data_IF_443178659135
#
_entry.id   IF_443178659135
#
_cell.length_a   1.000
_cell.length_b   1.000
_cell.length_c   1.000
_cell.angle_alpha   90.00
_cell.angle_beta   90.00
_cell.angle_gamma   90.00
#
_symmetry.space_group_name_H-M   'P 1'
#
loop_
_entity.id
_entity.type
_entity.pdbx_description
1 polymer ?
#
# COMPACT_ATOMS: atom_id res chain seq x y z
N UNK A 1 -16.30 -15.56 -20.51
CA UNK A 1 -15.01 -15.80 -19.48
C UNK A 1 -15.05 -17.25 -19.39
N UNK A 2 -13.70 -18.07 -19.11
CA UNK A 2 -13.48 -19.12 -18.90
C UNK A 2 -12.65 -19.47 -17.22
N UNK A 3 -13.50 -20.49 -17.01
CA UNK A 3 -13.02 -20.82 -15.34
C UNK A 3 -12.43 -22.57 -15.71
N UNK A 4 -11.54 -22.88 -14.81
CA UNK A 4 -11.51 -24.17 -14.86
C UNK A 4 -10.94 -24.73 -13.43
N UNK A 5 -11.13 -25.29 -13.41
CA UNK A 5 -10.22 -26.28 -11.94
C UNK A 5 -9.13 -27.56 -12.08
N UNK A 6 -7.94 -27.10 -11.86
CA UNK A 6 -7.15 -27.71 -11.69
C UNK A 6 -6.19 -28.34 -10.66
N UNK A 7 -6.21 -29.73 -10.30
CA UNK A 7 -5.40 -29.88 -9.04
C UNK A 7 -3.82 -29.72 -8.81
N UNK A 8 -3.94 -28.94 -7.52
CA UNK A 8 -2.70 -27.99 -7.52
C UNK A 8 -1.23 -29.22 -7.11
N UNK A 9 -0.20 -29.46 -8.40
CA UNK A 9 0.57 -30.41 -8.10
C UNK A 9 1.96 -29.73 -7.08
N UNK A 10 1.90 -29.03 -6.27
CA UNK A 10 2.81 -28.18 -5.68
C UNK A 10 3.04 -29.09 -4.61
N UNK A 11 3.63 -28.51 -3.82
CA UNK A 11 4.60 -28.91 -2.55
C UNK A 11 3.39 -28.44 -0.88
N UNK A 12 2.70 -27.55 -1.58
CA UNK A 12 1.15 -27.04 -0.56
C UNK A 12 0.28 -27.33 -0.64
N UNK A 13 0.05 -29.03 -1.65
CA UNK A 13 -1.21 -29.34 -1.98
C UNK A 13 -1.98 -29.75 -1.29
N UNK A 14 -1.49 -29.87 0.13
CA UNK A 14 -2.51 -30.18 1.24
C UNK A 14 -2.96 -29.47 1.84
N UNK A 15 -2.79 -28.13 1.41
CA UNK A 15 -3.62 -26.49 1.83
C UNK A 15 -4.52 -26.18 0.84
N UNK A 16 -3.70 -26.08 0.01
CA UNK A 16 -4.18 -26.07 -1.45
C UNK A 16 -4.44 -26.88 -2.36
N UNK A 17 -5.34 -27.66 -2.28
CA UNK A 17 -6.05 -28.70 -3.46
C UNK A 17 -6.05 -28.70 -4.35
N UNK A 18 -6.46 -27.60 -5.15
CA UNK A 18 -6.74 -26.78 -6.21
C UNK A 18 -6.62 -25.17 -6.37
N UNK A 19 -6.16 -25.39 -8.01
CA UNK A 19 -5.98 -23.75 -8.71
C UNK A 19 -7.22 -23.82 -9.53
N UNK A 20 -8.11 -22.51 -9.42
CA UNK A 20 -9.21 -21.98 -9.79
C UNK A 20 -8.43 -21.28 -11.09
N UNK A 21 -8.08 -21.08 -12.27
CA UNK A 21 -7.63 -21.06 -13.53
C UNK A 21 -9.11 -20.02 -13.88
N UNK A 22 -8.97 -19.03 -14.42
CA UNK A 22 -9.77 -17.87 -14.69
C UNK A 22 -9.38 -17.16 -15.90
N UNK A 23 -9.64 -17.14 -17.10
CA UNK A 23 -9.34 -16.41 -18.66
C UNK A 23 -10.35 -16.15 -18.84
N UNK A 24 -9.91 -14.64 -18.79
CA UNK A 24 -10.55 -12.87 -19.22
C UNK A 24 -10.66 -13.07 -20.92
N UNK A 25 -11.93 -13.15 -21.43
CA UNK A 25 -12.44 -13.70 -23.20
C UNK A 25 -12.52 -12.20 -23.07
N UNK A 26 -13.87 -11.64 -22.97
CA UNK A 26 -14.75 -10.46 -22.89
C UNK A 26 -15.19 -9.91 -21.98
N UNK A 27 -15.03 -10.40 -20.89
CA UNK A 27 -15.52 -9.61 -19.73
C UNK A 27 -14.81 -7.96 -19.41
N UNK A 28 -13.52 -8.04 -19.74
CA UNK A 28 -12.79 -6.81 -18.83
C UNK A 28 -11.90 -6.22 -20.61
N UNK A 29 -11.59 -5.40 -20.42
CA UNK A 29 -10.76 -4.66 -21.22
C UNK A 29 -9.46 -5.49 -21.58
N UNK A 30 -8.65 -6.02 -20.48
CA UNK A 30 -7.75 -6.76 -20.67
C UNK A 30 -7.76 -8.37 -20.85
N UNK A 31 -8.35 -8.46 -21.76
CA UNK A 31 -8.81 -9.37 -22.30
C UNK A 31 -7.55 -10.44 -22.75
N UNK A 32 -7.51 -11.94 -22.39
CA UNK A 32 -6.61 -12.68 -22.31
C UNK A 32 -5.82 -13.03 -21.56
N UNK A 33 -6.21 -12.03 -20.13
CA UNK A 33 -5.35 -12.16 -18.60
C UNK A 33 -5.90 -13.26 -18.12
N UNK A 34 -4.93 -14.33 -17.69
CA UNK A 34 -5.50 -15.23 -16.80
C UNK A 34 -4.48 -15.48 -15.39
N UNK A 35 -5.52 -15.75 -14.38
CA UNK A 35 -5.97 -15.48 -13.02
C UNK A 35 -5.41 -17.10 -12.57
N UNK A 36 -4.72 -17.08 -11.76
CA UNK A 36 -4.95 -18.72 -10.23
C UNK A 36 -5.38 -18.11 -9.43
N UNK A 37 -6.39 -18.63 -8.89
CA UNK A 37 -6.81 -18.50 -8.01
C UNK A 37 -6.52 -19.39 -7.10
N UNK A 38 -6.31 -19.62 -5.67
CA UNK A 38 -5.77 -21.01 -4.82
C UNK A 38 -7.09 -21.12 -4.17
N UNK A 39 -7.11 -22.46 -4.16
CA UNK A 39 -8.26 -23.30 -3.62
C UNK A 39 -7.89 -23.68 -2.18
N UNK A 40 -8.40 -23.60 -0.84
CA UNK A 40 -7.75 -23.83 0.15
C UNK A 40 -9.04 -24.63 0.78
N UNK A 41 -8.29 -25.76 1.39
CA UNK A 41 -9.44 -26.32 2.28
C UNK A 41 -9.10 -26.36 3.74
N UNK A 42 -10.40 -26.81 4.38
CA UNK A 42 -10.76 -26.12 6.20
C UNK A 42 -11.02 -27.22 6.84
N UNK A 43 -11.35 -27.59 8.10
CA UNK A 43 -12.60 -27.87 8.49
C UNK A 43 -12.37 -28.47 9.80
N UNK A 44 -13.72 -28.19 10.87
CA UNK A 44 -13.88 -28.24 11.78
C UNK A 44 -15.03 -29.24 12.09
N UNK A 45 -14.57 -30.60 11.25
CA UNK A 45 -15.39 -31.67 11.50
C UNK A 45 -16.11 -31.84 9.99
N UNK A 46 -16.27 -31.43 9.04
CA UNK A 46 -16.83 -31.42 7.74
C UNK A 46 -15.50 -30.67 6.76
N UNK A 47 -15.20 -31.21 5.50
CA UNK A 47 -14.11 -30.53 4.71
C UNK A 47 -15.48 -29.20 4.10
N UNK A 48 -14.46 -28.35 3.83
CA UNK A 48 -15.34 -27.05 3.49
C UNK A 48 -13.79 -26.26 2.61
N UNK A 49 -14.54 -26.38 1.21
CA UNK A 49 -13.41 -25.49 0.12
C UNK A 49 -13.54 -23.87 -0.19
N UNK A 50 -12.41 -23.30 0.32
CA UNK A 50 -12.84 -21.43 0.27
C UNK A 50 -11.90 -21.06 -1.03
N UNK A 51 -12.34 -20.56 -1.63
CA UNK A 51 -10.91 -19.18 -2.52
C UNK A 51 -11.59 -17.46 -2.42
N UNK A 52 -10.37 -17.02 -2.05
CA UNK A 52 -10.46 -15.51 -1.99
C UNK A 52 -10.42 -14.99 -3.65
N UNK A 53 -11.16 -13.68 -3.75
CA UNK A 53 -11.02 -12.95 -4.77
C UNK A 53 -11.21 -11.58 -4.09
N UNK A 54 -9.96 -10.92 -4.46
CA UNK A 54 -9.86 -9.20 -4.31
C UNK A 54 -9.76 -9.41 -2.60
N UNK A 55 -9.97 -10.42 -1.78
CA UNK A 55 -10.62 -9.94 -0.19
C UNK A 55 -11.68 -10.40 0.04
N UNK A 56 -12.70 -10.74 -1.23
CA UNK A 56 -13.92 -11.49 -0.81
C UNK A 56 -13.74 -13.10 -0.91
N UNK A 57 -14.58 -13.83 0.35
CA UNK A 57 -14.20 -15.16 0.23
C UNK A 57 -15.52 -15.94 -0.15
N UNK A 58 -15.46 -17.12 -0.91
CA UNK A 58 -16.55 -17.63 -1.16
C UNK A 58 -16.14 -19.04 -0.58
N UNK A 59 -17.25 -19.57 -0.10
CA UNK A 59 -16.77 -21.20 0.52
C UNK A 59 -18.54 -21.90 -0.27
N UNK A 60 -17.84 -23.08 -0.37
CA UNK A 60 -18.54 -24.13 -1.08
C UNK A 60 -18.15 -25.75 -0.12
N UNK A 61 -18.75 -26.89 -0.12
CA UNK A 61 -18.60 -28.07 0.28
C UNK A 61 -18.00 -29.36 -0.80
N UNK A 62 -18.07 -28.06 -2.51
CA UNK A 62 -17.52 -29.38 -3.47
C UNK A 62 -16.77 -28.22 -3.81
N UNK A 63 -15.93 -28.66 -4.36
CA UNK A 63 -14.76 -27.49 -5.38
C UNK A 63 -15.44 -27.22 -6.51
N UNK A 64 -16.94 -27.78 -7.10
CA UNK A 64 -17.80 -27.10 -8.46
C UNK A 64 -18.20 -25.68 -8.05
N UNK A 65 -18.76 -26.26 -6.70
CA UNK A 65 -19.58 -25.08 -5.72
C UNK A 65 -18.55 -23.88 -6.21
N UNK A 66 -17.85 -23.84 -5.25
CA UNK A 66 -16.37 -23.04 -5.08
C UNK A 66 -16.03 -22.34 -6.46
N UNK A 67 -16.13 -22.95 -7.71
CA UNK A 67 -15.53 -22.07 -8.56
C UNK A 67 -16.63 -21.56 -9.46
N UNK A 68 -18.35 -22.14 -9.27
CA UNK A 68 -19.45 -21.53 -9.62
C UNK A 68 -19.57 -20.09 -8.93
N UNK A 69 -19.13 -19.91 -7.37
CA UNK A 69 -18.93 -18.81 -6.64
C UNK A 69 -17.88 -17.71 -7.05
N UNK A 70 -16.52 -18.62 -7.20
CA UNK A 70 -15.91 -17.27 -7.87
C UNK A 70 -15.97 -17.01 -9.28
N UNK A 71 -16.90 -17.44 -9.79
CA UNK A 71 -17.31 -17.10 -11.30
C UNK A 71 -18.42 -15.82 -11.07
N UNK A 72 -19.46 -15.80 -10.15
CA UNK A 72 -19.97 -14.81 -9.79
C UNK A 72 -19.54 -13.38 -9.25
N UNK A 73 -18.95 -14.00 -8.60
CA UNK A 73 -17.64 -13.04 -7.78
C UNK A 73 -17.33 -11.84 -8.57
N UNK A 74 -16.01 -12.68 -9.51
CA UNK A 74 -15.60 -12.09 -10.14
C UNK A 74 -16.61 -11.37 -11.13
N UNK A 75 -17.39 -11.40 -12.12
CA UNK A 75 -18.72 -10.96 -12.37
C UNK A 75 -19.24 -9.66 -11.78
N UNK A 76 -18.98 -10.02 -10.55
CA UNK A 76 -19.66 -8.64 -9.74
C UNK A 76 -18.76 -7.73 -9.40
N UNK A 77 -17.77 -8.32 -9.14
CA UNK A 77 -16.68 -7.41 -8.73
C UNK A 77 -16.73 -6.49 -10.74
N UNK A 78 -16.57 -6.76 -11.35
CA UNK A 78 -16.03 -6.19 -12.40
C UNK A 78 -16.80 -4.99 -13.02
N UNK A 79 -16.15 -3.53 -12.90
CA UNK A 79 -17.44 -2.32 -12.77
C UNK A 79 -16.46 -1.85 -13.99
N UNK A 80 -17.23 -0.85 -15.13
CA UNK A 80 -16.32 -0.13 -16.23
C UNK A 80 -15.52 -1.36 -17.02
N UNK A 81 -16.13 -2.14 -17.12
CA UNK A 81 -15.24 -3.38 -17.60
C UNK A 81 -13.94 -3.60 -17.47
N UNK A 82 -13.52 -3.64 -15.91
CA UNK A 82 -12.45 -3.91 -15.20
C UNK A 82 -12.40 -4.17 -13.80
N UNK A 83 -11.52 -4.96 -13.58
CA UNK A 83 -11.66 -5.44 -12.17
C UNK A 83 -10.66 -4.53 -10.96
N UNK A 84 -10.81 -5.01 -10.35
CA UNK A 84 -9.92 -3.92 -8.77
C UNK A 84 -8.86 -3.96 -9.23
N UNK A 85 -7.77 -2.65 -8.77
CA UNK A 85 -6.79 -2.57 -9.08
C UNK A 85 -6.31 -2.63 -7.02
N UNK A 86 -6.92 -1.87 -6.51
CA UNK A 86 -7.07 -1.86 -5.40
C UNK A 86 -8.21 -2.33 -4.42
N UNK A 87 -8.29 -2.39 -2.84
CA UNK A 87 -9.17 -2.41 -2.16
C UNK A 87 -8.82 -1.54 -0.43
N UNK A 88 -9.84 -1.02 -0.69
CA UNK A 88 -10.10 0.30 0.67
C UNK A 88 -10.06 -0.99 1.82
N UNK A 89 -10.05 -0.95 2.59
CA UNK A 89 -10.58 -1.61 3.79
C UNK A 89 -10.73 -0.87 5.06
N UNK A 90 -12.06 -1.39 5.24
CA UNK A 90 -12.33 -0.75 6.60
C UNK A 90 -12.60 -2.00 7.91
N UNK A 91 -11.46 -1.63 8.40
CA UNK A 91 -11.17 -2.99 9.61
C UNK A 91 -12.40 -2.94 10.59
N UNK A 92 -12.97 -2.38 11.19
CA UNK A 92 -13.89 -2.60 12.19
C UNK A 92 -14.89 -3.35 11.85
N UNK A 93 -15.55 -2.84 10.86
CA UNK A 93 -16.51 -2.78 10.06
C UNK A 93 -16.74 -4.28 9.08
N UNK A 94 -15.59 -4.15 8.90
CA UNK A 94 -14.96 -5.53 7.79
C UNK A 94 -15.34 -5.51 6.82
N UNK A 95 -15.83 -3.94 5.88
CA UNK A 95 -15.91 -3.65 4.87
C UNK A 95 -15.10 -3.51 3.83
N UNK A 96 -14.90 -3.98 2.57
CA UNK A 96 -14.77 -3.59 1.67
C UNK A 96 -15.07 -2.94 0.64
N UNK A 97 -14.14 -1.84 -0.23
CA UNK A 97 -14.76 -1.12 -1.04
C UNK A 97 -13.83 -0.92 -2.30
N UNK A 98 -14.30 -1.99 -3.53
CA UNK A 98 -13.13 -2.34 -4.69
C UNK A 98 -12.87 -0.60 -5.25
N UNK A 99 -11.45 -0.12 -5.63
CA UNK A 99 -10.68 0.74 -6.32
C UNK A 99 -10.88 0.51 -7.35
N UNK A 100 -11.38 1.27 -8.50
CA UNK A 100 -10.83 0.73 -10.06
C UNK A 100 -9.58 2.33 -10.52
N UNK A 101 -8.82 1.47 -11.75
CA UNK A 101 -7.87 2.56 -12.23
C UNK A 101 -8.79 2.61 -13.40
N UNK A 102 -9.06 3.90 -14.18
CA UNK A 102 -9.42 4.09 -15.59
C UNK A 102 -8.57 5.60 -15.93
N UNK A 103 -7.67 5.47 -17.01
CA UNK A 103 -6.99 6.26 -17.26
C UNK A 103 -6.53 6.86 -16.60
N UNK A 104 -6.30 8.40 -16.16
CA UNK A 104 -5.62 8.78 -15.06
C UNK A 104 -5.77 8.77 -13.42
N UNK A 105 -7.17 8.57 -13.59
CA UNK A 105 -8.01 8.53 -12.24
C UNK A 105 -8.49 7.44 -11.78
N UNK A 106 -8.24 7.08 -10.28
CA UNK A 106 -9.41 6.23 -9.32
C UNK A 106 -10.66 6.58 -8.95
N UNK A 107 -11.27 5.54 -9.06
CA UNK A 107 -12.52 5.12 -8.51
C UNK A 107 -12.80 4.17 -7.37
N UNK A 108 -13.53 4.86 -6.97
CA UNK A 108 -14.86 3.77 -5.91
C UNK A 108 -16.15 4.10 -5.77
N UNK A 109 -16.99 3.17 -5.44
CA UNK A 109 -18.14 3.53 -5.63
C UNK A 109 -18.79 2.61 -4.56
N UNK A 110 -20.24 3.15 -3.32
CA UNK A 110 -20.25 2.57 -2.44
C UNK A 110 -21.54 2.26 -3.05
N UNK A 111 -22.39 1.08 -2.59
CA UNK A 111 -23.64 0.38 -2.53
C UNK A 111 -24.76 1.15 -2.88
N UNK A 112 -25.56 1.68 -3.50
CA UNK A 112 -26.49 2.51 -3.42
C UNK A 112 -26.07 4.12 -3.17
N UNK A 113 -24.85 4.53 -3.22
CA UNK A 113 -24.41 5.86 -2.71
C UNK A 113 -23.56 6.56 -3.69
N UNK A 114 -22.87 7.40 -3.63
CA UNK A 114 -22.06 8.14 -4.33
C UNK A 114 -20.87 7.47 -5.39
N UNK A 115 -20.25 7.84 -6.50
CA UNK A 115 -18.98 7.52 -6.95
C UNK A 115 -17.69 8.60 -7.09
N UNK A 116 -16.88 8.22 -5.75
CA UNK A 116 -15.54 9.38 -5.53
C UNK A 116 -14.53 8.76 -6.76
N UNK A 117 -14.23 9.63 -7.44
CA UNK A 117 -13.51 10.36 -8.80
C UNK A 117 -11.88 11.11 -8.17
N UNK A 118 -10.75 10.45 -8.41
CA UNK A 118 -9.82 11.85 -8.67
C UNK A 118 -8.35 10.75 -9.23
N UNK A 119 -7.54 11.96 -9.66
CA UNK A 119 -6.25 11.49 -10.22
C UNK A 119 -5.48 10.72 -8.69
N UNK A 120 -5.74 10.78 -7.45
CA UNK A 120 -4.83 10.78 -6.29
C UNK A 120 -5.25 9.76 -5.70
N UNK A 121 -4.97 8.44 -5.14
CA UNK A 121 -5.73 7.38 -4.38
C UNK A 121 -5.71 7.66 -3.12
N UNK A 122 -4.84 8.90 -2.67
CA UNK A 122 -5.13 9.23 -1.24
C UNK A 122 -6.63 10.16 -0.98
N UNK A 123 -6.68 11.45 -2.25
CA UNK A 123 -7.53 11.49 -1.99
C UNK A 123 -9.94 10.73 -2.34
N UNK A 124 -9.70 9.80 -3.25
CA UNK A 124 -10.70 8.86 -2.93
C UNK A 124 -10.73 7.78 -1.84
N UNK A 125 -9.76 8.01 -0.78
CA UNK A 125 -9.74 7.44 0.31
C UNK A 125 -10.03 7.99 1.30
N UNK A 126 -9.84 9.55 1.17
CA UNK A 126 -10.39 10.74 1.81
C UNK A 126 -11.77 10.78 2.04
N UNK A 127 -12.21 10.91 0.72
CA UNK A 127 -13.55 11.38 0.17
C UNK A 127 -14.74 9.93 0.41
N UNK A 128 -14.11 8.81 0.41
CA UNK A 128 -14.94 7.47 0.97
C UNK A 128 -15.17 8.04 2.35
N UNK A 129 -13.91 8.29 2.99
CA UNK A 129 -13.89 8.12 4.75
C UNK A 129 -14.90 9.24 5.26
N UNK A 130 -14.56 10.01 4.56
CA UNK A 130 -15.64 11.44 5.05
C UNK A 130 -16.87 10.67 4.81
N UNK A 131 -17.45 10.11 3.88
CA UNK A 131 -18.26 10.04 3.38
C UNK A 131 -19.41 8.77 4.68
N UNK A 132 -17.99 7.79 4.66
CA UNK A 132 -18.64 6.98 5.51
C UNK A 132 -18.49 7.61 6.77
N UNK A 133 -17.99 7.82 7.48
CA UNK A 133 -18.18 8.72 8.53
C UNK A 133 -19.94 9.49 8.91
N UNK A 134 -20.10 10.09 7.69
CA UNK A 134 -21.36 11.07 7.81
C UNK A 134 -22.07 10.25 7.75
N UNK A 135 -22.63 8.86 7.07
CA UNK A 135 -23.59 7.99 7.02
C UNK A 135 -22.99 6.76 8.86
N UNK A 136 -22.11 7.37 9.15
CA UNK A 136 -22.22 6.26 10.25
C UNK A 136 -21.76 5.03 10.21
N UNK A 137 -21.07 4.83 8.85
CA UNK A 137 -20.15 3.45 8.73
C UNK A 137 -18.66 2.95 9.28
N UNK A 138 -18.04 4.30 9.29
CA UNK A 138 -16.90 4.33 10.07
C UNK A 138 -17.26 5.12 11.24
N UNK A 139 -17.36 4.46 12.21
CA UNK A 139 -17.65 4.97 13.80
C UNK A 139 -17.99 6.00 14.21
N UNK A 140 -17.08 6.83 15.07
CA UNK A 140 -16.96 8.21 15.15
C UNK A 140 -16.15 9.14 14.30
N UNK A 141 -16.25 10.38 13.97
CA UNK A 141 -15.20 10.89 13.03
C UNK A 141 -14.47 11.37 14.42
N UNK A 142 -13.12 11.20 13.75
CA UNK A 142 -11.73 11.75 14.86
C UNK A 142 -11.34 10.21 15.46
N UNK A 143 -12.00 9.45 16.17
CA UNK A 143 -11.31 8.19 16.35
C UNK A 143 -10.76 7.78 15.55
N UNK A 144 -9.76 8.04 14.28
CA UNK A 144 -8.97 6.80 13.52
C UNK A 144 -9.16 5.53 12.69
N UNK A 145 -10.38 5.81 12.39
CA UNK A 145 -10.72 4.58 11.48
C UNK A 145 -10.29 5.32 9.85
N UNK A 146 -9.47 4.78 9.70
CA UNK A 146 -8.35 4.95 8.67
C UNK A 146 -8.69 3.75 7.67
N UNK A 147 -9.40 3.92 6.35
CA UNK A 147 -9.22 3.07 5.99
C UNK A 147 -7.64 2.28 5.24
N UNK A 148 -8.09 1.36 5.19
CA UNK A 148 -6.15 0.87 5.09
C UNK A 148 -6.49 0.29 3.28
N UNK A 149 -5.05 -0.28 2.63
CA UNK A 149 -5.04 -0.08 1.27
C UNK A 149 -4.65 -1.24 1.01
N UNK A 150 -5.00 -2.10 0.00
CA UNK A 150 -3.97 -3.38 -0.38
C UNK A 150 -4.54 -3.41 -2.32
N UNK A 151 -3.43 -3.76 -2.66
CA UNK A 151 -3.16 -4.09 -4.36
C UNK A 151 -3.91 -5.20 -4.48
N UNK A 152 -4.20 -5.08 -5.99
CA UNK A 152 -4.78 -6.96 -6.05
C UNK A 152 -3.74 -7.36 -7.25
N UNK A 153 -3.50 -8.41 -6.86
CA UNK A 153 -2.81 -8.92 -7.69
C UNK A 153 -2.64 -9.62 -9.06
N UNK A 154 -2.43 -9.45 -10.30
CA UNK A 154 -2.68 -9.31 -11.48
C UNK A 154 -2.41 -11.15 -11.63
N UNK A 155 -1.67 -11.63 -10.80
CA UNK A 155 -1.45 -13.37 -11.09
C UNK A 155 -2.33 -13.76 -10.35
N UNK A 156 -3.15 -13.78 -9.28
CA UNK A 156 -4.01 -14.41 -8.41
C UNK A 156 -5.30 -13.89 -8.12
N UNK A 157 -5.71 -12.54 -8.04
CA UNK A 157 -6.63 -11.95 -7.65
C UNK A 157 -6.96 -11.62 -6.56
N UNK A 158 -5.57 -12.03 -5.51
CA UNK A 158 -5.51 -12.24 -4.37
C UNK A 158 -4.97 -10.58 -3.67
N UNK A 159 -5.16 -10.05 -2.15
CA UNK A 159 -4.52 -9.16 -1.65
C UNK A 159 -3.29 -9.04 -1.43
N UNK A 160 -2.90 -8.08 -1.86
CA UNK A 160 -1.27 -7.97 -1.75
C UNK A 160 -1.17 -6.70 -0.97
N UNK A 161 -0.16 -6.93 0.11
CA UNK A 161 -0.03 -5.84 1.22
C UNK A 161 1.27 -5.12 0.35
N UNK A 162 1.24 -3.94 0.56
CA UNK A 162 2.56 -2.65 0.43
C UNK A 162 3.67 -3.04 1.11
N UNK A 163 4.47 -2.68 0.76
CA UNK A 163 5.55 -3.22 1.32
C UNK A 163 6.24 -2.15 1.99
N UNK A 164 5.81 -0.94 0.42
CA UNK A 164 6.15 0.30 2.01
C UNK A 164 4.64 1.80 1.43
N UNK A 165 5.00 2.36 1.67
CA UNK A 165 4.40 4.02 0.95
C UNK A 165 5.04 4.86 0.91
N UNK A 166 5.45 5.56 -0.55
CA UNK A 166 5.80 7.06 -0.28
C UNK A 166 4.60 7.91 -0.05
N UNK A 167 5.19 8.34 0.69
CA UNK A 167 4.31 9.97 1.68
C UNK A 167 4.91 11.25 1.51
N UNK A 168 4.26 11.82 0.87
CA UNK A 168 4.23 13.40 0.69
C UNK A 168 4.41 14.03 2.41
N UNK A 169 5.03 15.21 2.75
CA UNK A 169 4.95 15.40 3.64
C UNK A 169 4.09 16.68 3.22
N UNK A 170 2.82 17.31 3.81
CA UNK A 170 2.55 18.78 3.88
C UNK A 170 3.33 19.41 5.04
N UNK A 171 4.00 20.84 4.18
CA UNK A 171 4.76 21.81 4.66
C UNK A 171 3.62 22.83 5.35
N UNK A 172 2.45 22.93 5.03
CA UNK A 172 1.24 23.62 5.64
C UNK A 172 -0.25 23.29 5.85
N UNK A 173 -0.91 23.80 6.23
CA UNK A 173 -2.37 23.01 6.41
C UNK A 173 -2.83 23.57 4.84
N UNK A 174 -2.93 23.68 4.07
CA UNK A 174 -3.16 23.78 2.94
C UNK A 174 -2.39 22.77 1.80
N UNK A 175 -1.56 22.34 1.82
CA UNK A 175 -0.90 21.15 0.98
C UNK A 175 -1.85 19.69 1.42
N UNK A 176 -2.28 19.48 0.02
CA UNK A 176 -3.02 18.00 0.36
C UNK A 176 -1.76 16.97 0.38
N UNK A 177 -2.18 16.11 1.08
CA UNK A 177 -1.89 14.81 1.65
C UNK A 177 -1.60 14.22 0.20
N UNK A 178 -0.28 13.55 -0.15
CA UNK A 178 -0.06 12.53 -0.92
C UNK A 178 0.88 11.28 -0.45
N UNK A 179 -0.27 10.23 -0.58
CA UNK A 179 0.48 8.95 -0.68
C UNK A 179 0.46 8.18 -1.37
N UNK A 180 1.68 7.05 -1.91
CA UNK A 180 1.06 6.16 -2.87
C UNK A 180 1.99 4.59 -2.35
N UNK A 181 0.73 3.54 -2.00
CA UNK A 181 1.55 2.45 -2.23
C UNK A 181 2.33 2.00 -2.87
N UNK A 182 3.38 1.25 -2.52
CA UNK A 182 4.51 0.03 -3.04
C UNK A 182 4.64 -1.03 -3.14
N UNK A 183 4.34 -1.80 -4.30
CA UNK A 183 3.87 -3.22 -4.08
C UNK A 183 5.07 -3.64 -4.56
N UNK A 184 5.26 -5.14 -4.87
CA UNK A 184 5.91 -5.93 -5.88
C UNK A 184 5.37 -6.16 -6.85
N UNK A 185 6.22 -6.51 -7.97
CA UNK A 185 5.64 -7.39 -9.24
C UNK A 185 5.02 -8.70 -9.10
N UNK A 186 4.34 -8.93 -10.13
CA UNK A 186 3.78 -10.53 -10.08
C UNK A 186 5.02 -11.65 -10.15
N UNK A 187 6.33 -11.05 -11.03
CA UNK A 187 7.15 -11.63 -11.67
C UNK A 187 8.48 -11.76 -10.17
N UNK A 188 8.28 -10.61 -8.98
CA UNK A 188 9.03 -10.44 -8.21
C UNK A 188 10.59 -10.03 -8.74
N UNK A 189 10.46 -9.43 -9.86
CA UNK A 189 11.72 -8.66 -10.04
C UNK A 189 11.53 -7.13 -10.53
N UNK A 190 10.69 -6.67 -10.14
CA UNK A 190 10.27 -5.40 -10.04
C UNK A 190 9.81 -4.59 -8.62
N UNK A 191 9.58 -3.50 -7.98
CA UNK A 191 9.09 -2.85 -6.90
C UNK A 191 7.64 -1.74 -8.39
N UNK A 192 6.68 -1.24 -8.04
CA UNK A 192 6.15 -0.22 -8.59
C UNK A 192 4.69 -0.01 -7.60
N UNK A 193 4.32 1.68 -8.16
CA UNK A 193 3.55 1.95 -7.48
C UNK A 193 2.67 3.21 -8.63
N UNK A 194 1.26 3.25 -8.34
CA UNK A 194 0.61 4.66 -9.34
C UNK A 194 0.99 5.96 -8.64
N UNK A 195 1.61 6.74 -9.59
CA UNK A 195 1.83 8.22 -8.63
C UNK A 195 1.82 8.79 -9.97
N UNK A 196 1.66 10.09 -10.03
CA UNK A 196 1.54 11.16 -10.83
C UNK A 196 0.92 10.97 -12.01
N UNK A 197 -0.02 10.63 -11.97
CA UNK A 197 -1.15 9.84 -13.60
C UNK A 197 -0.94 8.77 -14.32
N UNK A 198 0.38 7.73 -13.30
CA UNK A 198 0.63 6.83 -14.04
C UNK A 198 1.40 5.62 -13.52
N UNK A 199 2.30 4.61 -13.42
CA UNK A 199 2.65 3.53 -12.76
C UNK A 199 3.64 3.75 -13.47
N UNK A 200 4.79 3.86 -12.04
CA UNK A 200 6.41 4.03 -12.24
C UNK A 200 6.38 3.11 -11.45
N UNK A 201 8.11 2.29 -12.06
CA UNK A 201 8.49 0.69 -11.90
C UNK A 201 9.98 0.72 -12.05
N UNK A 202 10.92 -0.06 -11.10
CA UNK A 202 12.16 -0.13 -11.13
C UNK A 202 12.46 -1.13 -10.53
N UNK A 203 13.62 -1.74 -11.21
CA UNK A 203 13.63 -2.85 -11.31
C UNK A 203 14.41 -3.29 -9.58
N UNK A 204 14.22 -4.33 -9.04
CA UNK A 204 14.85 -4.86 -7.82
C UNK A 204 16.52 -5.17 -7.96
N UNK A 205 17.21 -4.31 -7.26
CA UNK A 205 18.13 -4.18 -7.23
C UNK A 205 18.83 -4.48 -5.44
N UNK A 206 18.43 -5.21 -4.57
CA UNK A 206 19.23 -5.25 -3.29
C UNK A 206 18.33 -4.82 -2.16
N UNK A 207 17.76 -3.73 -2.53
CA UNK A 207 17.33 -2.83 -1.73
C UNK A 207 17.36 -1.47 -2.10
N UNK A 208 18.42 -0.76 -3.08
CA UNK A 208 18.02 0.29 -3.97
C UNK A 208 17.13 1.28 -4.50
N UNK A 209 16.58 -0.06 -5.42
CA UNK A 209 15.13 0.40 -5.82
C UNK A 209 14.12 1.02 -5.05
N UNK A 210 14.06 1.19 -3.58
CA UNK A 210 13.48 2.19 -2.74
C UNK A 210 13.28 3.24 -2.96
N UNK A 211 14.61 3.84 -2.91
CA UNK A 211 15.03 5.15 -3.41
C UNK A 211 14.95 5.50 -4.25
N UNK A 212 15.97 4.75 -5.21
CA UNK A 212 15.33 4.92 -6.86
C UNK A 212 13.44 5.36 -7.06
N UNK A 213 13.08 4.22 -6.67
CA UNK A 213 11.47 4.76 -7.06
C UNK A 213 11.03 5.66 -6.32
N UNK A 214 11.63 6.26 -5.33
CA UNK A 214 11.13 7.51 -4.30
C UNK A 214 11.90 8.62 -5.20
N UNK A 215 12.97 8.62 -5.93
CA UNK A 215 13.26 9.76 -7.01
C UNK A 215 12.57 10.38 -7.98
N UNK A 216 11.82 8.78 -8.97
CA UNK A 216 11.28 8.74 -9.94
C UNK A 216 9.75 9.48 -9.13
N UNK A 217 9.16 9.10 -8.34
CA UNK A 217 7.74 9.64 -8.04
C UNK A 217 8.60 11.11 -7.56
N UNK A 218 9.36 11.78 -6.62
CA UNK A 218 9.06 12.83 -6.60
C UNK A 218 9.33 13.61 -7.73
N UNK A 219 10.22 13.15 -8.92
CA UNK A 219 10.24 14.08 -9.55
C UNK A 219 9.07 13.78 -11.03
N UNK A 220 8.43 13.12 -10.89
CA UNK A 220 7.12 13.62 -11.53
C UNK A 220 6.11 14.19 -10.95
N UNK A 221 6.15 14.31 -9.32
CA UNK A 221 5.12 15.03 -9.01
C UNK A 221 5.92 16.05 -8.88
N UNK A 222 7.19 16.49 -8.93
CA UNK A 222 7.40 17.92 -9.42
C UNK A 222 6.91 18.62 -10.37
N UNK A 223 7.29 17.71 -11.34
CA UNK A 223 7.07 18.08 -12.71
C UNK A 223 4.96 18.53 -12.51
N UNK A 224 4.65 17.77 -11.68
CA UNK A 224 2.94 17.98 -12.01
C UNK A 224 2.86 19.11 -10.97
N UNK A 225 3.60 19.91 -10.19
CA UNK A 225 3.70 20.78 -9.53
C UNK A 225 3.26 20.31 -8.07
N UNK A 226 2.72 19.13 -7.40
CA UNK A 226 2.15 18.52 -6.72
C UNK A 226 3.27 18.22 -5.51
N UNK A 227 4.88 18.60 -5.73
CA UNK A 227 5.66 18.07 -4.72
C UNK A 227 6.57 19.46 -4.86
N UNK A 228 7.12 20.00 -4.20
CA UNK A 228 8.09 21.31 -4.25
C UNK A 228 9.18 21.06 -4.66
N UNK A 229 10.04 19.42 -3.55
CA UNK A 229 10.80 19.44 -2.98
C UNK A 229 11.34 17.61 -3.01
N UNK A 230 11.95 17.29 -3.75
CA UNK A 230 12.02 15.51 -3.77
C UNK A 230 12.55 14.81 -2.43
N UNK A 231 13.12 15.65 -1.04
CA UNK A 231 13.18 15.31 0.11
C UNK A 231 11.76 15.38 0.97
N UNK A 232 11.09 16.05 0.25
CA UNK A 232 9.81 15.81 1.42
C UNK A 232 8.90 15.03 0.68
N UNK A 233 8.99 13.65 0.24
CA UNK A 233 8.75 12.51 -0.50
C UNK A 233 9.56 11.68 0.03
N UNK A 234 8.82 10.94 1.18
CA UNK A 234 9.19 10.13 2.40
C UNK A 234 9.19 8.93 1.82
N UNK A 235 10.13 7.57 2.30
CA UNK A 235 9.60 5.87 2.31
C UNK A 235 8.45 6.30 4.15
N UNK A 236 7.96 5.51 3.97
CA UNK A 236 6.82 5.39 4.97
C UNK A 236 6.22 4.24 5.23
N UNK A 237 6.29 3.33 6.77
CA UNK A 237 5.81 2.39 6.72
C UNK A 237 6.49 1.13 6.14
N UNK A 238 7.58 0.76 5.88
CA UNK A 238 8.71 0.00 5.69
C UNK A 238 8.27 -1.39 5.97
N UNK A 239 8.36 -2.78 5.36
CA UNK A 239 8.56 -3.56 5.94
C UNK A 239 9.99 -4.19 6.43
N UNK A 240 9.61 -4.56 7.67
CA UNK A 240 10.76 -5.04 8.50
C UNK A 240 12.22 -5.66 7.80
N UNK A 241 11.44 -6.57 6.72
CA UNK A 241 12.36 -7.66 5.44
C UNK A 241 12.70 -6.92 4.59
N UNK A 242 12.07 -6.29 4.51
CA UNK A 242 12.45 -4.91 3.37
C UNK A 242 13.47 -3.76 3.68
N UNK A 243 13.20 -3.50 5.02
CA UNK A 243 14.17 -2.37 5.74
C UNK A 243 16.03 -2.97 5.83
N UNK A 244 15.64 -4.19 6.16
CA UNK A 244 17.39 -5.22 6.17
C UNK A 244 17.63 -5.09 4.93
N UNK A 245 16.78 -5.76 3.61
CA UNK A 245 18.11 -5.27 2.03
C UNK A 245 18.16 -3.47 1.80
N UNK A 246 17.31 -2.48 2.21
CA UNK A 246 17.77 -1.42 1.91
C UNK A 246 18.88 -0.99 3.19
N UNK A 247 18.62 -1.24 4.23
CA UNK A 247 19.46 -0.97 5.04
C UNK A 247 21.07 -1.31 4.06
N UNK A 248 21.07 -2.33 3.85
CA UNK A 248 22.43 -3.08 3.59
C UNK A 248 22.95 -1.72 2.59
N UNK A 249 22.40 -1.13 1.70
CA UNK A 249 22.68 -0.37 0.63
C UNK A 249 23.14 1.09 1.46
N UNK A 250 23.18 1.51 2.71
CA UNK A 250 23.46 2.68 3.28
C UNK A 250 24.48 2.30 4.00
N UNK A 251 24.91 3.50 4.04
CA UNK A 251 26.94 3.62 4.54
C UNK A 251 26.15 4.29 6.11
N UNK A 252 26.36 3.64 7.04
CA UNK A 252 25.95 4.12 8.29
C UNK A 252 27.06 5.38 8.72
N UNK A 253 26.00 6.09 9.55
CA UNK A 253 27.00 7.82 10.23
C UNK A 253 26.98 7.54 11.11
N UNK A 254 27.70 8.12 11.84
CA UNK A 254 27.65 8.19 13.60
C UNK A 254 27.36 9.06 14.54
N UNK A 255 26.90 10.56 13.60
CA UNK A 255 25.36 11.33 14.02
C UNK A 255 24.29 10.45 14.01
N UNK A 256 23.08 10.83 15.32
CA UNK A 256 22.31 10.62 15.06
C UNK A 256 20.89 11.55 15.15
N UNK A 257 19.88 11.49 15.29
CA UNK A 257 18.78 12.38 15.57
C UNK A 257 18.44 12.04 16.84
N UNK A 258 18.52 12.80 17.77
CA UNK A 258 17.83 12.26 18.89
C UNK A 258 16.70 13.95 19.28
N UNK A 259 15.71 13.25 19.58
CA UNK A 259 14.48 14.10 20.50
C UNK A 259 13.75 13.32 21.92
N UNK A 260 13.26 14.03 22.47
CA UNK A 260 12.44 13.80 23.72
C UNK A 260 10.89 13.79 23.16
N UNK A 261 10.32 12.05 22.98
CA UNK A 261 8.96 12.37 22.89
C UNK A 261 7.89 13.07 23.64
N UNK A 262 6.70 12.40 23.26
CA UNK A 262 5.45 12.99 24.12
C UNK A 262 5.52 12.72 25.31
N UNK A 263 5.80 11.75 25.83
CA UNK A 263 6.31 10.94 26.84
C UNK A 263 7.81 10.82 27.50
N UNK A 264 8.43 11.93 27.27
CA UNK A 264 9.42 12.20 27.54
C UNK A 264 10.47 11.38 28.05
N UNK A 265 10.44 10.33 26.65
CA UNK A 265 11.29 9.37 26.73
C UNK A 265 12.45 9.74 25.74
N UNK A 266 13.31 9.46 25.66
CA UNK A 266 14.51 10.10 24.85
C UNK A 266 14.57 8.76 23.37
N UNK A 267 14.38 9.75 22.36
CA UNK A 267 14.36 8.58 20.62
C UNK A 267 15.81 8.84 20.42
N UNK A 268 16.39 7.86 19.72
CA UNK A 268 17.38 8.11 18.95
C UNK A 268 16.92 7.34 17.90
N UNK A 269 17.31 8.58 16.51
CA UNK A 269 17.33 7.83 15.12
C UNK A 269 18.63 7.30 14.31
N UNK A 270 18.82 6.27 14.36
CA UNK A 270 20.03 6.11 13.03
C UNK A 270 20.24 7.09 11.98
N UNK A 271 21.46 7.49 11.35
CA UNK A 271 21.61 8.39 10.31
C UNK A 271 22.37 7.62 9.87
N UNK A 272 22.28 7.65 8.03
CA UNK A 272 22.59 6.65 7.20
C UNK A 272 22.91 8.22 5.84
N UNK A 273 23.84 7.79 4.87
CA UNK A 273 24.46 8.41 3.78
C UNK A 273 24.34 7.00 2.65
N UNK A 274 23.30 7.38 1.74
CA UNK A 274 23.19 7.00 0.18
C UNK A 274 23.47 7.41 -0.90
N UNK A 275 24.73 8.02 -1.14
CA UNK A 275 25.59 8.88 -2.13
C UNK A 275 25.70 10.15 -1.72
N UNK A 276 24.71 11.35 -2.19
CA UNK A 276 24.31 12.38 -1.63
C UNK A 276 22.81 12.68 -0.91
N UNK A 277 22.31 11.69 -0.52
CA UNK A 277 21.60 11.54 0.27
C UNK A 277 21.80 11.35 1.82
N UNK A 278 21.02 12.02 2.66
CA UNK A 278 21.08 11.64 4.19
C UNK A 278 19.54 11.02 4.40
N UNK A 279 19.63 9.84 5.12
CA UNK A 279 18.53 9.23 6.05
C UNK A 279 18.79 9.27 7.03
N UNK A 280 17.40 9.39 7.38
CA UNK A 280 17.31 9.01 9.45
C UNK A 280 15.95 8.43 9.69
N UNK A 281 16.04 7.28 10.57
CA UNK A 281 15.15 6.12 10.44
C UNK A 281 14.21 6.32 11.83
N UNK A 282 13.13 6.21 12.02
CA UNK A 282 12.10 6.00 12.45
C UNK A 282 11.83 4.18 12.71
N UNK A 283 12.04 3.60 13.70
CA UNK A 283 11.45 2.47 13.79
C UNK A 283 9.86 2.86 14.58
N UNK A 284 8.45 2.60 14.25
CA UNK A 284 7.27 2.29 14.76
C UNK A 284 6.95 1.33 15.60
N UNK A 285 7.77 1.28 17.06
CA UNK A 285 7.49 -0.01 17.50
C UNK A 285 5.85 -0.90 17.51
N UNK A 286 5.08 0.46 17.71
CA UNK A 286 3.43 -0.63 17.60
C UNK A 286 2.93 -0.65 16.19
N UNK A 287 3.48 -0.40 14.89
CA UNK A 287 3.08 -1.40 13.46
C UNK A 287 4.18 -2.22 13.04
N UNK A 288 5.01 -2.28 14.18
CA UNK A 288 6.72 -2.89 13.45
C UNK A 288 7.02 -2.54 11.93
N UNK A 289 7.69 -1.40 11.87
CA UNK A 289 7.35 -0.66 10.87
C UNK A 289 8.42 0.86 10.90
N UNK A 290 9.36 0.76 9.38
CA UNK A 290 10.52 1.82 9.33
C UNK A 290 9.87 2.64 8.67
N UNK A 291 10.38 4.18 8.64
CA UNK A 291 10.11 5.31 7.89
C UNK A 291 11.54 5.77 7.80
N UNK A 292 12.16 6.51 6.88
CA UNK A 292 13.04 7.09 5.94
C UNK A 292 13.14 8.23 5.43
N UNK A 293 13.53 9.22 6.29
CA UNK A 293 13.80 9.99 6.35
C UNK A 293 14.83 10.75 5.41
N UNK A 294 14.61 11.93 4.21
CA UNK A 294 15.65 12.09 3.18
C UNK A 294 16.00 13.81 3.62
N UNK A 295 17.33 14.00 3.33
CA UNK A 295 17.38 15.54 2.84
C UNK A 295 19.24 15.41 2.29
N UNK A 296 19.25 16.11 2.00
CA UNK A 296 20.65 16.39 1.20
C UNK A 296 21.83 16.54 2.44
N UNK A 297 21.57 17.46 3.46
CA UNK A 297 22.64 17.03 4.72
C UNK A 297 22.06 16.94 5.62
N UNK A 298 22.81 16.83 7.25
CA UNK A 298 22.04 16.82 8.29
C UNK A 298 21.06 17.90 8.73
N UNK A 299 21.54 18.88 8.59
CA UNK A 299 20.55 20.00 8.57
C UNK A 299 19.20 20.00 8.12
N UNK A 300 19.41 20.06 6.64
CA UNK A 300 18.16 19.94 6.01
C UNK A 300 17.58 18.20 6.28
N UNK A 301 17.97 17.21 7.04
CA UNK A 301 17.57 16.14 7.48
C UNK A 301 16.77 16.32 8.08
N UNK A 302 17.19 16.90 9.29
CA UNK A 302 16.90 17.48 10.65
C UNK A 302 15.58 17.92 10.74
N UNK A 303 15.78 19.71 9.51
CA UNK A 303 14.87 20.11 9.51
C UNK A 303 13.15 19.36 8.81
N UNK A 304 13.67 18.38 7.90
CA UNK A 304 12.38 17.83 7.56
C UNK A 304 12.28 16.74 8.40
N UNK A 305 12.95 15.88 9.30
CA UNK A 305 12.78 15.48 10.55
C UNK A 305 11.60 15.74 11.57
N UNK A 306 12.27 16.67 11.82
CA UNK A 306 11.36 17.95 12.71
C UNK A 306 10.07 18.30 12.54
N UNK A 307 9.22 19.08 11.41
CA UNK A 307 8.21 19.31 10.46
C UNK A 307 7.29 18.27 10.77
N UNK A 308 7.59 17.14 10.67
CA UNK A 308 6.72 15.96 10.36
C UNK A 308 6.46 15.28 11.76
N UNK A 309 7.40 15.14 12.93
CA UNK A 309 7.69 14.24 13.97
C UNK A 309 6.25 15.84 15.06
N UNK A 310 6.43 17.36 15.04
CA UNK A 310 5.56 18.08 15.52
C UNK A 310 4.20 17.90 14.68
N UNK A 311 4.43 17.54 13.42
CA UNK A 311 2.94 18.20 13.02
C UNK A 311 2.02 16.88 13.18
N UNK A 312 3.00 15.83 13.44
CA UNK A 312 2.50 14.10 14.23
C UNK A 312 1.90 14.38 15.73
N UNK A 313 2.21 15.91 16.41
CA UNK A 313 2.47 15.58 17.92
C UNK A 313 3.36 15.09 18.54
N UNK A 314 4.31 14.28 17.98
CA UNK A 314 5.51 13.47 18.47
C UNK A 314 6.46 14.25 19.22
N UNK A 315 6.94 15.72 18.80
CA UNK A 315 7.33 17.04 19.36
C UNK A 315 6.42 18.26 19.75
N UNK A 316 6.59 18.55 20.99
CA UNK A 316 6.11 19.96 21.05
C UNK A 316 6.46 20.99 20.50
N UNK A 317 8.01 21.01 20.80
CA UNK A 317 9.02 21.94 19.88
C UNK A 317 9.34 21.77 19.04
N UNK A 318 9.90 22.32 17.50
CA UNK A 318 10.94 22.08 16.85
C UNK A 318 12.13 21.91 17.15
N UNK A 319 12.75 22.65 18.28
CA UNK A 319 13.99 22.77 18.83
C UNK A 319 14.69 21.85 19.64
N UNK A 320 13.87 20.90 19.76
CA UNK A 320 13.17 19.58 20.83
C UNK A 320 14.52 18.79 20.08
N UNK A 321 14.46 18.65 18.56
CA UNK A 321 15.76 17.75 18.04
C UNK A 321 16.85 18.36 17.78
N UNK A 322 18.07 17.64 18.10
CA UNK A 322 19.01 18.02 18.18
C UNK A 322 20.54 16.93 17.09
N UNK A 323 21.55 16.54 16.40
CA UNK A 323 22.10 16.06 16.46
C UNK A 323 23.13 15.80 16.99
N UNK A 324 23.63 14.52 17.64
CA UNK A 324 24.64 13.46 18.44
C UNK A 324 25.31 12.83 17.85
N UNK A 325 26.72 13.41 18.06
CA UNK A 325 27.68 12.56 17.35
C UNK A 325 28.35 11.51 17.91
#
# INVERSE_FOLDING_TARGET
MKISLEPNVSTDSKQIPYLIHVEIDTLTIDTGSVFNVPMHIHGNGRTLYNAEVCGFRVEGKEPDEVVNLVSKLISGLVNMARLPTYIFIARRSHQMYPVYTVGDEVLVTTPGGPAFRHVELAKVRDYLTDYLHLIGELGVPGKSEKLHVRGVSRKSLALVRPIFYLKKRPMSDDENEFWAPVFISSSGDSIYTYAASGRREVDMNGGREALLLQSQVAQALIADKRLKDSYNLRIDRLLPEYWQKVKATLQVQPAKLVYDDAKSSKVKMDMYRNGKFMVAVEYRQDEDRYSLFLGHDEADLADHTVQDLVRRGHLANPTSLHIEN
#
